data_IF_500245338170
#
_entry.id   IF_500245338170
#
_cell.length_a   1.000
_cell.length_b   1.000
_cell.length_c   1.000
_cell.angle_alpha   90.00
_cell.angle_beta   90.00
_cell.angle_gamma   90.00
#
_symmetry.space_group_name_H-M   'P 1'
#
loop_
_entity.id
_entity.type
_entity.pdbx_description
1 polymer ?
#
# COMPACT_ATOMS: atom_id res chain seq x y z
N UNK A 1 -1.53 1.31 24.71
CA UNK A 1 -2.64 2.44 24.46
C UNK A 1 -2.13 2.69 22.70
N UNK A 2 -3.06 2.38 22.13
CA UNK A 2 -4.62 1.58 22.24
C UNK A 2 -4.19 0.87 20.33
N UNK A 3 -4.31 -1.19 20.82
CA UNK A 3 -4.81 -1.41 19.35
C UNK A 3 -5.51 -1.29 18.66
N UNK A 4 -5.55 -0.44 17.21
CA UNK A 4 -6.08 -0.08 15.95
C UNK A 4 -7.14 -1.84 15.27
N UNK A 5 -8.27 -2.20 16.41
CA UNK A 5 -8.88 -2.68 15.82
C UNK A 5 -9.62 -2.11 14.42
N UNK A 6 -9.70 -2.50 13.28
CA UNK A 6 -10.47 -1.89 12.38
C UNK A 6 -12.25 -1.95 12.94
N UNK A 7 -12.47 -1.17 13.49
CA UNK A 7 -14.19 -0.62 14.08
C UNK A 7 -15.19 -0.26 12.83
N UNK A 8 -16.63 -0.68 12.83
CA UNK A 8 -17.55 -0.61 12.15
C UNK A 8 -17.59 0.77 12.28
N UNK A 9 -17.15 1.38 13.65
CA UNK A 9 -17.72 2.74 14.13
C UNK A 9 -16.79 4.08 12.88
N UNK A 10 -16.28 3.75 12.05
CA UNK A 10 -15.24 5.21 11.60
C UNK A 10 -16.56 5.52 10.39
N UNK A 11 -17.70 4.92 9.96
CA UNK A 11 -18.70 5.23 9.18
C UNK A 11 -19.23 6.49 9.72
N UNK A 12 -19.50 7.15 11.05
CA UNK A 12 -20.11 7.85 11.56
C UNK A 12 -19.43 9.11 12.03
N UNK A 13 -18.70 10.26 10.87
CA UNK A 13 -18.16 11.40 11.23
C UNK A 13 -18.06 12.26 10.14
N UNK A 14 -19.55 13.03 10.22
CA UNK A 14 -19.63 14.59 10.12
C UNK A 14 -19.13 15.18 8.25
N UNK A 15 -19.80 14.76 7.48
CA UNK A 15 -19.21 15.58 6.21
C UNK A 15 -19.60 17.25 6.59
N UNK A 16 -18.77 18.05 6.21
CA UNK A 16 -19.03 19.36 6.39
C UNK A 16 -18.69 19.73 4.78
N UNK A 17 -20.00 20.88 4.21
CA UNK A 17 -19.28 21.64 2.98
C UNK A 17 -18.73 22.28 2.73
N UNK A 18 -17.91 22.24 1.49
CA UNK A 18 -17.17 23.29 0.49
C UNK A 18 -16.04 24.46 1.23
N UNK A 19 -14.93 24.41 0.27
CA UNK A 19 -14.70 25.76 0.12
C UNK A 19 -13.88 25.56 -1.11
N UNK A 20 -13.90 26.69 -2.39
CA UNK A 20 -13.74 26.96 -3.64
C UNK A 20 -12.41 26.64 -4.37
N UNK A 21 -12.94 26.65 -5.93
CA UNK A 21 -11.83 26.02 -6.73
C UNK A 21 -11.60 27.07 -7.20
N UNK A 22 -9.83 27.38 -7.24
CA UNK A 22 -9.23 28.70 -7.92
C UNK A 22 -8.43 28.24 -8.80
N UNK A 23 -8.41 29.03 -10.21
CA UNK A 23 -7.31 28.35 -11.40
C UNK A 23 -5.77 29.12 -11.03
N UNK A 24 -5.25 28.20 -11.57
CA UNK A 24 -3.98 28.81 -12.03
C UNK A 24 -3.01 28.21 -12.68
N UNK A 25 -2.57 29.60 -13.66
CA UNK A 25 -2.23 29.30 -14.97
C UNK A 25 -0.36 28.91 -15.56
N UNK A 26 0.04 28.69 -16.10
CA UNK A 26 0.79 28.46 -16.21
C UNK A 26 2.31 28.17 -16.41
N UNK A 27 3.31 27.16 -16.72
CA UNK A 27 4.76 27.11 -16.22
C UNK A 27 4.98 25.22 -16.86
N UNK A 28 5.81 25.14 -17.82
CA UNK A 28 6.08 24.21 -18.43
C UNK A 28 7.00 23.12 -17.94
N UNK A 29 7.40 22.10 -17.43
CA UNK A 29 7.87 20.59 -17.37
C UNK A 29 7.50 19.39 -17.75
N UNK A 30 8.06 18.33 -18.10
CA UNK A 30 6.87 17.39 -18.63
C UNK A 30 6.63 16.67 -17.83
N UNK A 31 4.83 16.75 -17.89
CA UNK A 31 4.00 16.48 -16.97
C UNK A 31 3.59 14.88 -17.55
N UNK A 32 4.21 13.91 -16.92
CA UNK A 32 4.05 12.75 -16.51
C UNK A 32 3.14 12.71 -15.31
N UNK A 33 2.28 14.10 -15.36
CA UNK A 33 0.89 13.63 -13.82
C UNK A 33 -0.34 13.29 -14.60
N UNK A 34 -0.90 11.96 -14.60
CA UNK A 34 -1.91 11.39 -14.84
C UNK A 34 -2.22 11.56 -12.93
N UNK A 35 -3.40 12.48 -13.23
CA UNK A 35 -3.41 13.11 -11.63
C UNK A 35 -3.81 11.15 -11.35
N UNK A 36 -3.16 10.75 -10.28
CA UNK A 36 -3.40 9.84 -9.58
C UNK A 36 -4.69 9.63 -9.10
N UNK A 37 -5.09 10.62 -8.64
CA UNK A 37 -6.67 11.05 -8.18
C UNK A 37 -7.86 10.31 -9.09
N UNK A 38 -7.16 10.52 -9.98
CA UNK A 38 -8.28 10.07 -11.02
C UNK A 38 -7.86 8.08 -12.12
N UNK A 39 -7.28 8.17 -11.54
CA UNK A 39 -6.56 6.65 -12.03
C UNK A 39 -5.10 6.46 -11.60
N UNK A 40 -4.63 5.16 -11.04
CA UNK A 40 -3.46 4.68 -10.84
C UNK A 40 -2.61 4.80 -12.49
N UNK A 41 -1.41 4.90 -12.38
CA UNK A 41 -0.60 4.32 -13.64
C UNK A 41 -0.01 3.15 -13.65
N UNK A 42 -0.39 2.59 -14.79
CA UNK A 42 -0.06 1.00 -14.84
C UNK A 42 1.80 1.52 -14.68
N UNK A 43 1.84 0.52 -14.15
CA UNK A 43 3.71 0.24 -13.64
C UNK A 43 4.06 -0.66 -14.22
N UNK A 44 5.45 -0.90 -14.97
CA UNK A 44 5.57 -2.29 -15.89
C UNK A 44 7.00 -2.72 -15.11
N UNK A 45 7.55 -3.62 -14.46
CA UNK A 45 8.81 -4.12 -13.84
C UNK A 45 9.62 -5.31 -15.04
N UNK A 46 10.36 -5.92 -14.58
CA UNK A 46 11.29 -6.71 -15.58
C UNK A 46 9.82 -8.21 -15.28
N UNK A 47 9.39 -8.82 -14.45
CA UNK A 47 8.60 -9.78 -13.99
C UNK A 47 7.08 -9.52 -13.88
N UNK A 48 6.91 -8.20 -13.20
CA UNK A 48 5.52 -7.91 -12.29
C UNK A 48 5.03 -6.17 -13.34
N UNK A 49 3.76 -6.63 -13.61
CA UNK A 49 2.91 -5.16 -14.15
C UNK A 49 2.04 -4.72 -12.65
N UNK A 50 1.90 -3.90 -12.11
CA UNK A 50 1.51 -2.80 -10.93
C UNK A 50 0.25 -1.86 -11.67
N UNK A 51 -0.67 -2.14 -11.19
CA UNK A 51 -1.86 -2.12 -11.94
C UNK A 51 -3.26 -1.75 -10.40
N UNK A 52 -3.88 -0.57 -11.31
CA UNK A 52 -5.02 -0.05 -9.75
C UNK A 52 -5.78 -1.62 -9.97
N UNK A 53 -6.48 -1.49 -8.66
CA UNK A 53 -7.60 -2.84 -8.29
C UNK A 53 -8.90 -2.75 -9.06
N UNK A 54 -9.08 -4.17 -9.02
CA UNK A 54 -10.75 -3.77 -9.64
C UNK A 54 -11.63 -4.81 -9.23
N UNK A 55 -12.95 -5.02 -8.88
CA UNK A 55 -13.63 -5.50 -7.44
C UNK A 55 -12.91 -7.22 -8.95
N UNK A 56 -12.97 -7.24 -9.85
CA UNK A 56 -12.61 -9.04 -10.47
C UNK A 56 -11.82 -9.30 -9.49
N UNK A 57 -10.57 -8.72 -8.84
CA UNK A 57 -9.23 -9.08 -8.09
C UNK A 57 -9.50 -9.71 -6.83
N UNK A 58 -10.88 -9.80 -6.38
CA UNK A 58 -11.38 -9.93 -5.14
C UNK A 58 -11.12 -11.78 -4.77
N UNK A 59 -11.64 -12.35 -5.97
CA UNK A 59 -11.36 -14.09 -5.85
C UNK A 59 -10.29 -14.25 -5.63
N UNK A 60 -8.82 -13.69 -6.52
CA UNK A 60 -7.74 -14.51 -6.35
C UNK A 60 -6.99 -13.94 -5.24
N UNK A 61 -7.44 -12.35 -4.61
CA UNK A 61 -6.81 -11.89 -3.81
C UNK A 61 -7.11 -12.74 -2.63
N UNK A 62 -8.02 -13.20 -2.64
CA UNK A 62 -8.80 -13.87 -1.29
C UNK A 62 -8.05 -15.22 -1.26
N UNK A 63 -8.24 -15.68 -2.30
CA UNK A 63 -7.61 -17.60 -2.31
C UNK A 63 -6.02 -16.91 -1.70
N UNK A 64 -5.16 -16.12 -2.42
CA UNK A 64 -3.94 -15.94 -2.28
C UNK A 64 -3.40 -15.42 -0.66
N UNK A 65 -3.85 -14.55 -0.29
CA UNK A 65 -3.84 -13.18 0.57
C UNK A 65 -4.64 -13.94 2.21
N UNK A 66 -5.65 -14.85 2.18
CA UNK A 66 -6.23 -15.38 3.61
C UNK A 66 -5.88 -16.44 3.78
N UNK A 67 -4.59 -16.83 3.29
CA UNK A 67 -3.52 -17.77 3.81
C UNK A 67 -3.14 -17.49 5.05
N UNK A 68 -2.85 -18.83 5.98
CA UNK A 68 -2.26 -18.20 7.76
C UNK A 68 -1.09 -18.17 7.21
N UNK A 69 -0.09 -18.30 6.49
CA UNK A 69 1.04 -17.67 6.10
C UNK A 69 1.05 -16.32 5.65
N UNK A 70 -0.04 -15.85 5.13
CA UNK A 70 0.28 -14.18 5.07
C UNK A 70 -0.43 -13.46 6.14
N UNK A 71 -1.96 -13.74 6.86
CA UNK A 71 -2.41 -13.27 8.18
C UNK A 71 -1.43 -13.01 9.20
N UNK A 72 -0.30 -13.96 9.39
CA UNK A 72 0.50 -13.73 10.42
C UNK A 72 1.29 -12.31 10.53
N UNK A 73 1.60 -11.58 9.59
CA UNK A 73 2.29 -10.27 8.92
C UNK A 73 1.53 -9.24 8.29
N UNK A 74 0.20 -8.97 8.55
CA UNK A 74 -0.68 -8.04 7.96
C UNK A 74 -1.87 -8.34 9.17
N UNK A 75 -2.54 -6.47 9.12
CA UNK A 75 -3.95 -6.51 9.90
C UNK A 75 -4.59 -7.89 9.10
N UNK A 76 -5.47 -8.46 10.15
CA UNK A 76 -6.14 -9.62 9.37
C UNK A 76 -7.22 -9.24 8.05
N UNK A 77 -6.68 -10.06 7.34
CA UNK A 77 -7.46 -9.59 5.55
C UNK A 77 -8.31 -9.51 5.91
N UNK A 78 -9.39 -9.15 5.05
CA UNK A 78 -10.59 -10.31 4.65
C UNK A 78 -10.19 -11.34 4.54
N UNK A 79 -11.31 -12.18 4.86
CA UNK A 79 -11.14 -13.60 4.81
C UNK A 79 -11.68 -14.71 4.20
N UNK A 80 -12.96 -13.24 3.49
CA UNK A 80 -13.64 -13.75 2.06
C UNK A 80 -13.72 -12.62 0.91
N UNK A 81 -14.15 -13.51 -0.45
CA UNK A 81 -14.09 -12.32 -1.03
C UNK A 81 -14.93 -10.87 -1.21
N UNK A 82 -16.48 -11.23 -0.67
CA UNK A 82 -17.02 -10.02 -0.47
C UNK A 82 -16.03 -8.70 0.10
N UNK A 83 -15.35 -9.70 1.84
CA UNK A 83 -14.74 -8.32 2.02
C UNK A 83 -13.84 -7.64 1.36
N UNK A 84 -12.97 -8.68 0.42
CA UNK A 84 -11.54 -8.21 -0.80
C UNK A 84 -12.56 -6.41 -1.39
N UNK A 85 -13.79 -7.48 -2.02
CA UNK A 85 -14.54 -6.17 -2.93
C UNK A 85 -14.99 -4.83 -2.11
N UNK A 86 -15.20 -4.88 -0.76
CA UNK A 86 -15.67 -4.08 0.20
C UNK A 86 -13.80 -3.00 0.19
N UNK A 87 -12.70 -3.84 0.37
CA UNK A 87 -11.71 -3.49 0.95
C UNK A 87 -11.22 -2.75 -0.87
N UNK A 88 -11.18 -3.05 -1.91
CA UNK A 88 -11.48 -2.51 -3.15
C UNK A 88 -11.93 -1.26 -3.37
N UNK A 89 -13.09 -1.42 -3.47
CA UNK A 89 -14.44 -0.43 -3.04
C UNK A 89 -13.43 1.01 -2.20
N UNK A 90 -13.22 0.31 -0.87
CA UNK A 90 -12.68 1.43 0.13
C UNK A 90 -11.46 2.09 -0.76
N UNK A 91 -10.75 0.97 -1.30
CA UNK A 91 -9.02 1.68 -1.63
C UNK A 91 -8.98 2.54 -2.81
N UNK A 92 -10.01 2.72 -4.02
CA UNK A 92 -10.14 3.53 -4.80
C UNK A 92 -10.78 4.61 -4.41
N UNK A 93 -11.93 4.85 -3.50
CA UNK A 93 -12.61 5.83 -2.48
C UNK A 93 -11.78 6.65 -1.87
N UNK A 94 -10.02 6.15 -1.86
CA UNK A 94 -9.27 7.01 -0.53
C UNK A 94 -8.39 7.19 -1.75
N UNK A 95 -8.12 6.47 -2.57
CA UNK A 95 -7.22 7.44 -3.67
C UNK A 95 -8.01 8.82 -4.54
N UNK A 96 -8.95 8.87 -4.35
CA UNK A 96 -10.13 10.09 -5.29
C UNK A 96 -9.61 10.97 -4.43
N UNK A 97 -9.70 10.55 -2.87
CA UNK A 97 -9.45 11.89 -1.56
C UNK A 97 -7.73 12.08 -1.46
N UNK A 98 -6.80 11.30 -2.39
CA UNK A 98 -5.77 11.29 -2.41
C UNK A 98 -4.98 11.14 -1.06
N UNK A 99 -5.37 10.00 -0.06
CA UNK A 99 -4.76 9.73 0.63
C UNK A 99 -4.40 8.13 0.61
N UNK A 100 -4.97 7.78 -0.41
CA UNK A 100 -4.53 6.22 -0.34
C UNK A 100 -4.00 5.55 -2.23
N UNK A 101 -3.17 4.90 -1.84
CA UNK A 101 -2.55 4.82 -3.51
C UNK A 101 -2.67 2.82 -2.85
N UNK A 102 -3.36 1.86 -4.02
CA UNK A 102 -3.05 0.50 -3.84
C UNK A 102 -3.38 -0.10 -5.34
N UNK A 103 -1.98 -0.69 -5.69
CA UNK A 103 -1.92 -1.47 -6.62
C UNK A 103 -1.88 -3.33 -7.12
N UNK A 104 -2.68 -3.44 -7.65
CA UNK A 104 -2.63 -5.07 -7.96
C UNK A 104 -1.50 -5.63 -8.09
N UNK A 105 -0.70 -6.57 -7.59
CA UNK A 105 0.38 -7.15 -8.53
C UNK A 105 -0.20 -8.13 -9.48
N UNK A 106 0.60 -8.14 -10.67
CA UNK A 106 0.10 -9.15 -11.38
C UNK A 106 1.59 -9.86 -12.24
N UNK A 107 1.98 -11.06 -12.96
CA UNK A 107 2.94 -11.18 -13.39
C UNK A 107 2.74 -11.16 -14.85
N UNK A 108 3.49 -10.65 -15.97
CA UNK A 108 3.76 -10.22 -17.08
C UNK A 108 3.11 -11.63 -17.95
N UNK A 109 2.00 -10.73 -18.96
CA UNK A 109 1.33 -11.64 -19.67
C UNK A 109 -0.12 -12.65 -18.88
N UNK A 110 0.14 -11.95 -17.43
CA UNK A 110 -1.71 -12.26 -16.97
C UNK A 110 -2.05 -10.74 -16.59
N UNK A 111 -3.07 -11.21 -16.21
CA UNK A 111 -3.82 -10.12 -15.37
C UNK A 111 -4.36 -10.85 -14.15
N UNK A 112 -4.33 -11.79 -13.56
CA UNK A 112 -4.48 -12.60 -12.11
C UNK A 112 -3.89 -11.69 -11.14
N UNK A 113 -4.44 -11.32 -10.08
CA UNK A 113 -4.07 -10.32 -8.59
C UNK A 113 -3.79 -11.29 -8.09
N UNK A 114 -1.87 -11.28 -8.03
CA UNK A 114 -1.09 -12.17 -6.82
C UNK A 114 -0.76 -11.60 -5.84
N UNK A 115 -0.93 -10.37 -5.34
CA UNK A 115 -0.56 -9.67 -4.11
C UNK A 115 -1.21 -8.16 -4.58
N UNK A 116 -0.41 -7.02 -3.29
CA UNK A 116 -1.00 -5.94 -3.40
C UNK A 116 0.36 -5.00 -3.09
N UNK A 117 0.33 -3.57 -3.62
CA UNK A 117 0.87 -3.22 -2.92
C UNK A 117 0.63 -1.74 -2.33
N UNK A 118 0.84 -1.44 -1.48
CA UNK A 118 0.32 -0.15 -0.58
C UNK A 118 0.82 1.53 0.03
N UNK A 119 0.45 2.27 -0.37
CA UNK A 119 1.00 3.49 0.55
C UNK A 119 0.30 4.35 0.53
N UNK A 120 0.00 5.19 2.02
CA UNK A 120 -0.82 5.70 2.88
C UNK A 120 -0.60 6.78 3.14
N UNK A 121 -0.96 8.10 3.32
CA UNK A 121 -0.61 9.07 3.90
C UNK A 121 -0.90 9.17 5.20
N UNK A 122 0.37 9.41 6.07
CA UNK A 122 0.35 9.50 7.65
C UNK A 122 0.47 10.80 7.93
N UNK A 123 1.21 11.81 7.12
CA UNK A 123 1.30 13.32 7.42
C UNK A 123 0.70 14.03 6.23
N UNK A 124 -0.26 14.98 6.34
CA UNK A 124 -0.63 15.58 5.12
C UNK A 124 0.09 16.21 3.75
N UNK A 125 -0.50 15.60 2.79
CA UNK A 125 0.46 16.31 1.42
C UNK A 125 1.44 14.80 1.27
N UNK A 126 1.35 14.10 1.82
CA UNK A 126 2.35 12.88 2.09
C UNK A 126 3.81 13.45 2.06
N UNK A 127 3.76 14.55 2.85
CA UNK A 127 5.20 14.83 3.71
C UNK A 127 5.61 13.34 4.32
N UNK A 128 4.60 12.55 5.18
CA UNK A 128 5.73 10.98 5.70
C UNK A 128 4.21 10.17 5.32
N UNK A 129 4.95 9.03 4.74
CA UNK A 129 3.87 8.19 3.96
C UNK A 129 4.25 6.98 4.79
N UNK A 130 3.36 5.93 4.75
CA UNK A 130 3.97 4.35 5.19
C UNK A 130 3.00 3.62 4.08
N UNK A 131 4.08 2.60 3.70
CA UNK A 131 4.21 1.59 2.81
C UNK A 131 3.86 0.03 3.38
N UNK A 132 3.59 -1.20 2.46
CA UNK A 132 2.88 -2.24 2.50
C UNK A 132 2.45 -2.58 1.79
N UNK A 133 2.85 -4.06 1.33
CA UNK A 133 2.60 -5.19 0.69
C UNK A 133 2.51 -6.51 1.13
N UNK A 134 1.59 -7.51 0.28
CA UNK A 134 1.28 -8.54 0.53
C UNK A 134 1.37 -9.40 -0.68
N UNK A 135 2.03 -10.61 -0.48
CA UNK A 135 1.91 -11.08 -2.17
C UNK A 135 2.03 -12.47 -1.58
N UNK A 136 1.23 -12.93 -2.57
CA UNK A 136 0.86 -14.92 -2.20
C UNK A 136 1.49 -15.75 -2.37
N UNK A 137 1.96 -16.60 -1.06
CA UNK A 137 3.37 -17.32 -0.55
C UNK A 137 3.66 -19.05 -1.60
N UNK A 138 2.92 -18.74 -2.65
CA UNK A 138 3.81 -19.45 -3.71
C UNK A 138 4.69 -18.83 -5.01
N UNK A 139 4.26 -17.29 -4.33
CA UNK A 139 5.53 -16.34 -5.32
C UNK A 139 6.53 -15.86 -4.34
N UNK A 140 6.99 -15.88 -3.31
CA UNK A 140 8.28 -16.04 -2.36
C UNK A 140 9.35 -16.39 -2.84
N UNK A 141 10.29 -15.63 -2.65
CA UNK A 141 11.68 -16.29 -3.10
C UNK A 141 11.99 -16.11 -4.54
N UNK A 142 10.60 -15.35 -5.33
CA UNK A 142 10.82 -15.24 -6.95
C UNK A 142 11.30 -14.23 -7.56
N UNK A 143 11.61 -13.29 -6.47
CA UNK A 143 11.75 -11.85 -7.13
C UNK A 143 10.41 -10.30 -7.30
N UNK A 144 9.90 -11.34 -7.11
CA UNK A 144 8.64 -10.57 -7.53
C UNK A 144 8.25 -9.33 -6.87
N UNK A 145 8.89 -9.83 -5.25
CA UNK A 145 8.78 -8.31 -4.40
C UNK A 145 9.55 -7.30 -4.73
N UNK A 146 10.48 -7.57 -5.20
CA UNK A 146 11.70 -6.64 -5.48
C UNK A 146 11.44 -5.49 -6.85
N UNK A 147 11.20 -6.59 -7.54
CA UNK A 147 10.10 -6.08 -9.21
C UNK A 147 9.42 -5.25 -8.75
N UNK A 148 8.46 -5.56 -7.75
CA UNK A 148 7.39 -4.42 -7.69
C UNK A 148 7.84 -3.59 -6.60
N UNK A 149 8.60 -3.27 -5.96
CA UNK A 149 8.89 -2.53 -4.92
C UNK A 149 9.89 -1.55 -5.07
N UNK A 150 10.68 -1.73 -5.93
CA UNK A 150 11.24 -0.76 -6.70
C UNK A 150 10.38 0.23 -7.83
N UNK A 151 9.22 -0.10 -8.35
CA UNK A 151 8.20 0.07 -9.34
C UNK A 151 7.41 1.53 -8.35
N UNK A 152 7.29 1.11 -6.97
CA UNK A 152 6.50 1.52 -6.16
C UNK A 152 7.21 2.65 -5.23
N UNK A 153 8.64 2.42 -5.12
CA UNK A 153 9.42 3.68 -4.26
C UNK A 153 9.33 4.67 -5.38
N UNK A 154 9.49 4.44 -6.94
CA UNK A 154 9.68 5.32 -8.23
C UNK A 154 8.46 6.21 -7.63
N UNK A 155 7.14 5.66 -7.96
CA UNK A 155 5.78 6.04 -7.97
C UNK A 155 5.95 6.77 -6.59
N UNK A 156 6.09 6.62 -5.15
CA UNK A 156 5.84 6.86 -3.88
C UNK A 156 6.80 9.09 -4.46
N UNK A 157 8.04 8.64 -5.04
CA UNK A 157 9.09 10.13 -4.87
C UNK A 157 8.43 10.86 -5.91
N UNK A 158 8.34 10.24 -7.36
CA UNK A 158 8.09 10.99 -8.29
C UNK A 158 6.64 10.93 -8.45
N UNK A 159 5.93 10.81 -7.96
CA UNK A 159 4.13 10.87 -8.12
C UNK A 159 3.73 11.41 -7.43
N UNK A 160 3.81 10.87 -6.14
CA UNK A 160 2.92 11.33 -4.67
C UNK A 160 3.88 12.12 -4.08
N UNK A 161 5.48 12.54 -4.09
CA UNK A 161 6.13 13.81 -3.96
C UNK A 161 6.55 13.49 -2.59
N UNK A 162 6.43 11.90 -2.13
CA UNK A 162 6.85 11.75 -0.89
C UNK A 162 7.96 12.06 -0.02
N UNK A 163 8.27 12.58 1.31
CA UNK A 163 9.28 13.11 1.60
C UNK A 163 9.70 12.03 2.18
N UNK A 164 9.11 11.32 3.15
CA UNK A 164 9.38 10.27 4.08
C UNK A 164 8.44 8.95 3.81
N UNK A 165 9.43 8.10 3.74
CA UNK A 165 8.58 6.37 3.58
C UNK A 165 8.62 5.39 4.73
N UNK A 166 7.58 5.48 5.10
CA UNK A 166 8.09 4.10 6.61
C UNK A 166 7.41 2.90 6.19
N UNK A 167 8.14 1.63 6.43
CA UNK A 167 8.08 0.25 6.61
C UNK A 167 7.44 -0.03 7.65
N UNK A 168 5.98 -0.58 8.31
CA UNK A 168 6.02 -0.66 9.76
C UNK A 168 5.78 -2.46 9.17
N UNK A 169 6.71 -3.17 9.61
CA UNK A 169 7.22 -5.11 9.46
C UNK A 169 6.93 -5.32 10.61
N UNK A 170 6.22 -6.49 11.33
CA UNK A 170 5.80 -7.03 11.99
C UNK A 170 6.96 -7.67 12.33
N UNK A 171 7.52 -7.33 13.66
CA UNK A 171 9.40 -7.92 14.43
C UNK A 171 9.31 -9.28 13.97
N UNK A 172 8.76 -9.77 12.81
CA UNK A 172 9.05 -11.60 13.32
C UNK A 172 9.30 -12.10 11.69
N UNK A 173 10.12 -11.42 11.23
CA UNK A 173 10.73 -12.29 9.50
C UNK A 173 12.85 -12.45 9.63
N UNK A 174 13.06 -13.16 9.97
CA UNK A 174 13.97 -13.56 10.04
C UNK A 174 14.05 -14.00 8.38
N UNK A 175 14.91 -14.02 7.58
CA UNK A 175 15.34 -13.82 5.92
C UNK A 175 15.28 -13.76 4.84
N UNK A 176 14.53 -12.72 4.74
CA UNK A 176 13.88 -12.63 2.68
C UNK A 176 13.14 -11.05 3.09
N UNK A 177 12.41 -11.04 4.12
CA UNK A 177 11.74 -9.30 3.95
C UNK A 177 12.92 -8.21 3.99
N UNK A 178 13.47 -8.52 5.56
CA UNK A 178 14.64 -7.51 6.06
C UNK A 178 15.78 -7.70 5.32
N UNK A 179 16.31 -8.09 3.78
CA UNK A 179 17.36 -7.89 3.28
C UNK A 179 17.69 -7.16 2.21
N UNK A 180 16.17 -6.93 1.23
CA UNK A 180 15.80 -6.32 0.61
C UNK A 180 15.36 -5.20 0.90
N UNK A 181 14.95 -4.99 2.13
CA UNK A 181 13.94 -4.09 2.93
C UNK A 181 15.29 -3.11 3.47
N UNK A 182 16.51 -4.02 3.99
CA UNK A 182 17.74 -3.41 4.09
C UNK A 182 18.72 -2.83 2.63
N UNK A 183 18.44 -3.63 1.69
CA UNK A 183 19.05 -3.13 0.45
C UNK A 183 18.43 -1.89 -0.13
N UNK A 184 17.51 -1.23 0.10
CA UNK A 184 16.73 -0.22 -0.19
C UNK A 184 16.33 0.78 1.04
N UNK A 185 16.58 0.25 2.24
CA UNK A 185 16.92 1.11 3.51
C UNK A 185 18.31 1.89 3.13
N UNK A 186 19.79 0.77 2.72
CA UNK A 186 20.99 1.79 2.94
C UNK A 186 20.97 2.52 1.29
N UNK A 187 20.17 2.48 0.55
CA UNK A 187 20.56 2.97 -0.59
C UNK A 187 19.40 4.79 -1.09
N UNK A 188 18.12 4.70 -0.20
CA UNK A 188 17.79 5.58 0.36
C UNK A 188 17.01 5.89 1.53
N UNK A 189 17.89 7.46 2.22
CA UNK A 189 17.72 7.75 3.55
C UNK A 189 16.48 8.41 3.92
N UNK A 190 15.45 8.51 2.66
CA UNK A 190 14.36 8.61 2.84
C UNK A 190 13.01 7.40 3.41
N UNK A 191 13.98 6.45 2.61
CA UNK A 191 13.56 5.03 3.59
C UNK A 191 13.41 5.22 5.12
N UNK A 192 12.80 4.49 6.00
CA UNK A 192 12.63 4.38 7.67
C UNK A 192 12.22 3.38 7.72
N UNK A 193 12.66 2.26 8.53
CA UNK A 193 11.86 1.33 9.61
C UNK A 193 11.77 1.89 10.79
N UNK A 194 10.33 1.71 11.34
CA UNK A 194 9.69 1.64 12.11
C UNK A 194 9.18 0.64 13.07
N UNK A 195 10.31 0.55 14.15
CA UNK A 195 9.81 -1.22 14.59
C UNK A 195 8.55 -1.26 15.49
N UNK A 196 8.00 -2.31 15.48
CA UNK A 196 6.45 -2.41 16.24
C UNK A 196 6.77 -2.45 17.57
N UNK A 197 7.07 -2.03 18.42
CA UNK A 197 6.94 -2.20 20.20
C UNK A 197 5.49 -3.07 20.60
N UNK A 198 6.61 -4.24 20.79
CA UNK A 198 5.48 -5.18 21.23
C UNK A 198 4.86 -4.40 22.90
N UNK A 199 3.66 -4.56 23.06
CA UNK A 199 2.44 -3.96 23.81
C UNK A 199 3.19 -4.93 25.07
N UNK A 200 3.90 -3.54 26.12
CA UNK A 200 3.76 -4.03 27.20
C UNK A 200 2.39 -4.69 27.98
N UNK A 201 2.91 -5.69 28.64
CA UNK A 201 1.39 -6.12 29.44
C UNK A 201 1.46 -5.16 30.79
N UNK A 202 0.89 -4.01 30.56
CA UNK A 202 0.72 -3.56 31.73
C UNK A 202 -0.20 -4.63 32.64
N UNK A 203 0.84 -4.67 33.40
CA UNK A 203 0.39 -5.34 34.81
C UNK A 203 -0.29 -4.26 35.65
N UNK A 204 -2.05 -4.39 35.69
CA UNK A 204 -3.02 -3.92 36.46
C UNK A 204 -2.56 -4.96 38.03
N UNK A 205 -2.15 -4.05 38.70
CA UNK A 205 -2.91 -4.20 40.31
C UNK A 205 -4.12 -3.93 40.93
#
# INVERSE_FOLDING_TARGET
MEKMVYRVELDIMRVQPALAVTPVRAGVAPIVSSDWRQGLPTLRGTQVVLRELRASDATSLCALLSTEEVARFMSPPPTTVEGFERFIAWTLRQRIVGTYACFAVTLHGFDTAIGIFQIRETEAGFGTAEWGFAIGSAFWGSGVFQDGAELVLDFAFKTLGVNRLEARAAALNGRGIDQVLYSILESDRRVTRTPMMAASPVLVH
#
